data_IF_904582983113
#
_entry.id   IF_904582983113
#
_cell.length_a   1.000
_cell.length_b   1.000
_cell.length_c   1.000
_cell.angle_alpha   90.00
_cell.angle_beta   90.00
_cell.angle_gamma   90.00
#
_symmetry.space_group_name_H-M   'P 1'
#
loop_
_entity.id
_entity.type
_entity.pdbx_description
1 polymer ?
#
# COMPACT_ATOMS: atom_id res chain seq x y z
N UNK A 1 3.35 -7.28 -32.89
CA UNK A 1 4.92 -7.21 -31.84
C UNK A 1 4.70 -5.90 -31.99
N UNK A 2 4.59 -5.87 -30.45
CA UNK A 2 4.21 -4.40 -30.17
C UNK A 2 5.08 -4.49 -29.28
N UNK A 3 7.15 -3.39 -29.43
CA UNK A 3 7.88 -2.91 -29.19
C UNK A 3 7.58 -1.57 -28.24
N UNK A 4 7.22 -1.65 -26.41
CA UNK A 4 6.74 -0.75 -25.67
C UNK A 4 8.66 -0.31 -25.71
N UNK A 5 8.76 1.18 -26.06
CA UNK A 5 9.36 1.90 -25.78
C UNK A 5 9.72 1.75 -24.02
N UNK A 6 11.14 1.03 -23.30
CA UNK A 6 11.58 1.35 -22.08
C UNK A 6 11.35 2.82 -21.74
N UNK A 7 10.71 3.16 -21.15
CA UNK A 7 10.96 4.71 -20.12
C UNK A 7 9.76 4.80 -19.21
N UNK A 8 8.71 3.95 -18.95
CA UNK A 8 7.68 4.02 -18.20
C UNK A 8 8.36 2.82 -17.26
N UNK A 9 7.75 2.83 -15.96
CA UNK A 9 7.70 1.82 -15.01
C UNK A 9 7.25 0.61 -15.22
N UNK A 10 8.03 -0.30 -14.74
CA UNK A 10 7.43 -1.44 -15.29
C UNK A 10 6.21 -2.30 -15.03
N UNK A 11 5.52 -3.03 -15.52
CA UNK A 11 3.90 -2.82 -15.64
C UNK A 11 4.09 -4.59 -15.45
N UNK A 12 3.40 -5.24 -14.47
CA UNK A 12 2.99 -6.45 -14.34
C UNK A 12 1.49 -7.14 -14.77
N UNK A 13 1.14 -7.77 -15.65
CA UNK A 13 -0.07 -8.57 -15.69
C UNK A 13 -0.13 -9.87 -14.68
N UNK A 14 -1.37 -9.24 -13.64
CA UNK A 14 -1.54 -10.67 -13.00
C UNK A 14 -3.21 -11.20 -13.60
N UNK A 15 -2.72 -12.73 -13.44
CA UNK A 15 -3.33 -13.62 -13.97
C UNK A 15 -4.09 -14.46 -12.95
N UNK A 16 -5.70 -15.32 -12.49
CA UNK A 16 -5.54 -15.93 -11.88
C UNK A 16 -5.31 -17.25 -12.04
N UNK A 17 -4.76 -17.83 -10.80
CA UNK A 17 -4.28 -19.58 -11.14
C UNK A 17 -5.73 -20.55 -11.47
N UNK A 18 -5.30 -21.41 -12.12
CA UNK A 18 -6.26 -22.02 -12.44
C UNK A 18 -6.97 -23.33 -11.56
N UNK A 19 -6.42 -22.90 -10.43
CA UNK A 19 -7.08 -23.58 -9.24
C UNK A 19 -8.88 -22.66 -8.86
N UNK A 20 -9.67 -23.59 -8.43
CA UNK A 20 -10.82 -22.81 -7.72
C UNK A 20 -10.64 -21.61 -6.85
N UNK A 21 -11.43 -20.46 -6.50
CA UNK A 21 -11.13 -19.87 -6.05
C UNK A 21 -10.62 -18.35 -6.40
N UNK A 22 -9.32 -18.70 -7.19
CA UNK A 22 -9.02 -17.48 -7.39
C UNK A 22 -8.95 -16.50 -8.41
N UNK A 23 -10.19 -17.04 -9.14
CA UNK A 23 -10.72 -15.79 -10.28
C UNK A 23 -11.47 -14.99 -8.98
N UNK A 24 -12.09 -15.29 -7.90
CA UNK A 24 -12.88 -14.43 -7.10
C UNK A 24 -11.90 -13.85 -5.95
N UNK A 25 -10.59 -14.24 -5.97
CA UNK A 25 -9.57 -14.01 -4.98
C UNK A 25 -8.78 -12.19 -6.04
N UNK A 26 -8.15 -12.90 -7.54
CA UNK A 26 -8.18 -11.57 -7.97
C UNK A 26 -8.89 -10.29 -8.49
N UNK A 27 -10.96 -11.32 -8.40
CA UNK A 27 -11.97 -10.02 -8.41
C UNK A 27 -11.79 -9.10 -7.25
N UNK A 28 -11.85 -9.69 -5.97
CA UNK A 28 -11.39 -9.06 -5.22
C UNK A 28 -10.49 -8.18 -4.80
N UNK A 29 -9.57 -8.65 -4.95
CA UNK A 29 -8.08 -7.55 -5.24
C UNK A 29 -7.72 -6.55 -6.08
N UNK A 30 -9.02 -6.91 -7.01
CA UNK A 30 -9.19 -5.96 -7.99
C UNK A 30 -9.87 -4.53 -7.87
N UNK A 31 -10.98 -4.77 -7.23
CA UNK A 31 -12.14 -4.25 -6.47
C UNK A 31 -10.64 -3.30 -5.16
N UNK A 32 -10.39 -4.40 -4.36
CA UNK A 32 -9.70 -3.35 -3.07
C UNK A 32 -8.80 -2.34 -3.62
N UNK A 33 -8.22 -2.91 -4.93
CA UNK A 33 -7.20 -1.69 -5.12
C UNK A 33 -7.68 -0.56 -5.90
N UNK A 34 -9.18 -0.47 -6.68
CA UNK A 34 -9.89 0.05 -7.38
C UNK A 34 -10.02 1.51 -6.50
N UNK A 35 -10.51 0.52 -4.70
CA UNK A 35 -11.18 1.36 -4.00
C UNK A 35 -10.06 2.19 -3.11
N UNK A 36 -8.55 1.88 -2.84
CA UNK A 36 -7.75 2.60 -2.31
C UNK A 36 -7.31 4.18 -2.75
N UNK A 37 -7.49 4.79 -2.12
CA UNK A 37 -7.23 6.36 -2.27
C UNK A 37 -5.59 6.67 -2.75
N UNK A 38 -5.71 7.52 -3.47
CA UNK A 38 -4.54 8.24 -4.64
C UNK A 38 -3.44 7.83 -3.33
N UNK A 39 -2.70 8.58 -2.45
CA UNK A 39 -2.10 8.84 -1.05
C UNK A 39 -1.32 7.44 -0.97
N UNK A 40 -1.80 6.03 -1.04
CA UNK A 40 -1.88 4.79 -0.68
C UNK A 40 -0.74 4.37 -1.70
N UNK A 41 -1.20 4.62 -3.24
CA UNK A 41 -0.64 4.24 -4.49
C UNK A 41 0.65 5.16 -4.86
N UNK A 42 0.12 6.57 -4.71
CA UNK A 42 1.15 7.52 -5.51
C UNK A 42 2.23 8.03 -4.50
N UNK A 43 3.32 9.09 -4.51
CA UNK A 43 3.81 10.05 -3.41
C UNK A 43 2.87 10.94 -3.22
N UNK A 44 2.63 11.20 -2.06
CA UNK A 44 1.88 11.83 -1.29
C UNK A 44 3.10 13.22 -0.95
N UNK A 45 2.84 14.39 -1.30
CA UNK A 45 3.22 15.53 -0.68
C UNK A 45 2.76 16.27 0.28
N UNK A 46 3.33 15.90 1.53
CA UNK A 46 2.45 16.62 2.64
C UNK A 46 3.29 17.94 3.38
N UNK A 47 2.65 19.05 3.53
CA UNK A 47 3.04 20.62 4.40
C UNK A 47 2.54 20.17 5.72
N UNK A 48 3.89 20.19 6.26
CA UNK A 48 3.93 20.35 7.83
C UNK A 48 3.83 22.00 8.25
N UNK A 49 3.02 22.21 8.75
CA UNK A 49 3.05 23.07 9.09
C UNK A 49 3.39 23.33 10.25
N UNK A 50 4.53 24.40 10.64
CA UNK A 50 5.29 24.31 11.68
C UNK A 50 4.71 24.66 13.00
N UNK A 51 3.27 25.03 12.98
CA UNK A 51 2.61 25.73 14.21
C UNK A 51 1.78 24.63 14.71
N UNK A 52 1.58 24.73 15.85
CA UNK A 52 0.81 23.74 16.78
C UNK A 52 -0.69 23.25 16.25
N UNK A 53 -0.95 23.71 15.32
CA UNK A 53 -1.93 23.30 14.55
C UNK A 53 -1.77 21.93 13.19
N UNK A 54 -2.09 20.73 13.83
CA UNK A 54 -2.21 19.89 12.65
C UNK A 54 -1.77 20.00 11.30
N UNK A 55 -1.47 18.57 10.45
CA UNK A 55 -0.68 19.15 8.78
C UNK A 55 -1.75 18.92 8.28
N UNK A 56 -1.85 19.52 7.24
CA UNK A 56 -3.27 19.44 6.66
C UNK A 56 -2.43 19.08 4.57
N UNK A 57 -3.13 17.23 4.50
CA UNK A 57 -2.67 17.16 3.15
C UNK A 57 -2.85 17.75 2.41
N UNK A 58 -2.08 17.93 0.83
CA UNK A 58 -2.37 18.64 -0.11
C UNK A 58 -2.94 18.13 -1.15
N UNK A 59 -4.12 17.16 -0.81
CA UNK A 59 -4.19 16.59 -2.30
C UNK A 59 -4.59 17.09 -3.33
N UNK A 60 -4.34 16.82 -4.59
CA UNK A 60 -4.34 17.34 -6.10
C UNK A 60 -6.41 16.71 -6.29
N UNK A 61 -6.46 18.25 -6.72
CA UNK A 61 -7.87 18.26 -6.72
C UNK A 61 -9.07 17.79 -7.06
N UNK A 62 -8.15 15.81 -7.71
CA UNK A 62 -9.75 15.44 -8.55
C UNK A 62 -9.74 14.38 -7.14
N UNK A 63 -10.00 14.51 -6.36
CA UNK A 63 -10.44 13.28 -5.22
C UNK A 63 -10.89 13.91 -4.00
N UNK A 64 -11.39 15.02 -3.68
CA UNK A 64 -11.84 15.17 -2.46
C UNK A 64 -12.67 14.36 -1.93
N UNK A 65 -12.74 13.43 -0.93
CA UNK A 65 -13.69 12.50 0.29
C UNK A 65 -14.78 13.62 1.03
N UNK A 66 -15.68 13.50 0.62
CA UNK A 66 -16.97 14.56 1.64
C UNK A 66 -16.88 13.62 2.76
N UNK A 67 -16.85 14.93 3.53
CA UNK A 67 -17.01 14.70 5.03
C UNK A 67 -15.69 14.14 6.05
N UNK A 68 -15.19 15.29 6.44
CA UNK A 68 -14.68 15.76 7.63
C UNK A 68 -14.40 15.44 8.79
N UNK A 69 -14.49 14.32 8.85
CA UNK A 69 -13.39 13.78 9.86
C UNK A 69 -12.42 12.36 9.66
N UNK A 70 -12.46 11.69 8.71
CA UNK A 70 -11.44 10.71 7.95
C UNK A 70 -9.93 11.69 7.94
N UNK A 71 -9.90 12.32 7.22
CA UNK A 71 -9.25 13.18 7.12
C UNK A 71 -7.99 13.51 7.81
N UNK A 72 -8.17 14.04 9.25
CA UNK A 72 -7.55 14.07 10.35
C UNK A 72 -7.13 13.48 11.09
N UNK A 73 -7.26 12.28 11.00
CA UNK A 73 -7.11 10.87 11.63
C UNK A 73 -5.71 10.40 10.83
N UNK A 74 -5.75 10.55 9.25
CA UNK A 74 -4.98 10.00 8.22
C UNK A 74 -3.78 11.52 8.32
N UNK A 75 -4.14 12.88 8.77
CA UNK A 75 -3.05 13.55 8.76
C UNK A 75 -2.55 13.57 9.77
N UNK A 76 -3.03 13.53 11.21
CA UNK A 76 -2.59 12.71 12.34
C UNK A 76 -1.41 11.70 12.53
N UNK A 77 -1.71 10.63 11.68
CA UNK A 77 -1.13 9.35 11.51
C UNK A 77 0.52 9.58 10.62
N UNK A 78 0.10 10.22 9.39
CA UNK A 78 1.34 10.60 8.51
C UNK A 78 1.64 11.49 9.72
N UNK A 79 1.85 12.44 10.21
CA UNK A 79 2.38 13.01 11.12
C UNK A 79 3.42 12.81 12.16
N UNK A 80 2.61 11.33 12.96
CA UNK A 80 3.26 10.43 13.51
C UNK A 80 4.88 10.26 12.92
N UNK A 81 3.82 9.30 11.63
CA UNK A 81 5.17 8.52 10.72
C UNK A 81 6.32 9.34 10.11
N UNK A 82 5.92 10.11 9.56
CA UNK A 82 7.07 11.58 9.48
C UNK A 82 7.95 11.70 10.57
N UNK A 83 7.59 12.44 11.85
CA UNK A 83 8.11 12.16 13.19
C UNK A 83 9.19 11.16 13.56
N UNK A 84 8.56 9.87 13.43
CA UNK A 84 9.52 8.09 13.20
C UNK A 84 10.17 8.40 12.39
N UNK A 85 9.88 8.64 11.00
CA UNK A 85 11.00 8.69 9.84
C UNK A 85 12.69 9.79 10.24
N UNK A 86 11.83 11.30 10.40
CA UNK A 86 12.70 12.33 10.76
C UNK A 86 13.74 12.02 12.08
N UNK A 87 13.44 11.59 13.32
CA UNK A 87 14.29 10.53 13.94
C UNK A 87 14.86 9.55 13.69
N UNK A 88 15.03 9.15 12.84
CA UNK A 88 15.57 8.00 12.18
C UNK A 88 16.26 8.53 11.57
N UNK A 89 16.38 9.75 10.95
CA UNK A 89 17.50 9.85 9.88
C UNK A 89 17.91 11.75 10.52
N UNK A 90 19.09 11.58 11.29
CA UNK A 90 19.81 12.84 11.45
C UNK A 90 20.97 12.50 12.58
N UNK A 91 22.39 12.50 12.42
CA UNK A 91 23.52 12.63 12.64
C UNK A 91 24.05 13.87 12.29
N UNK A 92 23.21 14.96 11.84
CA UNK A 92 24.42 16.03 11.74
C UNK A 92 24.08 17.09 12.28
N UNK A 93 24.75 18.16 12.89
CA UNK A 93 24.93 19.39 13.70
C UNK A 93 23.68 20.39 12.69
N UNK A 94 23.10 21.17 13.29
CA UNK A 94 22.41 22.39 12.56
C UNK A 94 23.57 23.79 12.54
N UNK A 95 23.79 24.00 11.15
CA UNK A 95 24.46 25.03 10.69
C UNK A 95 24.11 26.35 11.49
N UNK A 96 24.57 27.49 10.98
CA UNK A 96 24.53 28.71 12.12
C UNK A 96 23.41 29.55 11.38
N UNK A 97 22.43 29.92 12.11
CA UNK A 97 21.00 30.54 11.68
C UNK A 97 21.29 32.04 11.66
N UNK A 98 21.51 32.36 9.86
CA UNK A 98 21.29 33.22 9.19
C UNK A 98 20.11 34.20 9.01
N UNK A 99 19.92 35.41 9.68
CA UNK A 99 18.07 35.49 10.04
C UNK A 99 17.49 36.12 8.20
N UNK A 100 17.46 35.74 7.74
CA UNK A 100 16.10 36.15 6.38
C UNK A 100 15.34 34.92 5.96
N UNK A 101 15.44 33.79 5.91
CA UNK A 101 14.84 32.72 4.99
C UNK A 101 13.56 32.73 5.28
N UNK A 102 12.46 33.52 4.38
CA UNK A 102 11.37 33.16 4.08
C UNK A 102 10.87 31.37 5.05
N UNK A 103 9.95 31.38 5.75
CA UNK A 103 9.37 30.28 6.25
C UNK A 103 8.57 29.71 4.47
N UNK A 104 9.74 28.83 4.63
CA UNK A 104 9.16 27.81 3.36
C UNK A 104 8.74 26.65 4.13
N UNK A 105 7.26 26.40 3.71
CA UNK A 105 6.35 25.49 4.78
C UNK A 105 7.62 23.82 4.37
N UNK A 106 7.34 23.14 5.24
CA UNK A 106 8.31 22.06 5.34
C UNK A 106 7.20 21.07 4.60
N UNK A 107 8.29 20.37 3.15
CA UNK A 107 7.32 19.73 2.79
C UNK A 107 7.84 17.99 3.13
N UNK A 108 7.11 17.25 3.11
CA UNK A 108 7.46 15.85 3.66
C UNK A 108 6.99 14.72 2.34
N UNK A 109 7.76 14.26 1.68
CA UNK A 109 7.10 13.13 1.02
C UNK A 109 7.07 11.72 1.27
N UNK A 110 5.73 10.94 1.16
CA UNK A 110 5.45 9.90 2.07
C UNK A 110 5.47 9.03 0.59
N UNK A 111 5.87 7.65 0.41
CA UNK A 111 6.12 6.92 -0.47
C UNK A 111 5.16 5.76 -0.31
N UNK A 112 4.57 5.80 -1.71
CA UNK A 112 3.29 4.84 -1.79
C UNK A 112 3.96 3.55 -0.94
N UNK A 113 2.31 2.85 -0.53
CA UNK A 113 2.16 1.89 -0.36
C UNK A 113 2.05 0.09 -0.82
N UNK A 114 1.22 0.46 -1.25
CA UNK A 114 0.27 -0.09 -2.35
C UNK A 114 1.08 0.27 -3.75
N UNK A 115 1.38 -1.24 -4.95
CA UNK A 115 1.20 -0.75 -6.38
C UNK A 115 0.19 -0.18 -6.65
N UNK A 116 0.89 1.21 -7.85
CA UNK A 116 0.19 1.86 -8.94
C UNK A 116 -0.83 0.97 -9.48
N UNK A 117 -2.25 1.21 -9.49
CA UNK A 117 -3.28 -0.05 -10.20
C UNK A 117 -3.53 0.78 -11.37
N UNK A 118 -3.38 0.06 -12.73
CA UNK A 118 -3.97 0.59 -14.07
C UNK A 118 -5.08 -0.18 -14.48
N UNK A 119 -5.76 -0.63 -13.48
CA UNK A 119 -6.95 -1.64 -14.05
C UNK A 119 -7.21 -3.11 -13.88
N UNK A 120 -8.59 -3.48 -13.76
CA UNK A 120 -9.19 -4.59 -13.96
C UNK A 120 -9.71 -5.15 -14.92
N UNK A 121 -9.48 -6.08 -15.58
CA UNK A 121 -9.81 -6.02 -17.02
C UNK A 121 -10.60 -7.30 -17.15
N UNK A 122 -12.17 -7.19 -17.53
CA UNK A 122 -12.83 -8.44 -17.60
C UNK A 122 -12.88 -8.90 -19.35
N UNK A 123 -13.05 -9.70 -19.82
CA UNK A 123 -13.46 -10.51 -21.20
C UNK A 123 -14.76 -9.64 -21.46
N UNK A 124 -14.91 -9.08 -22.38
CA UNK A 124 -16.48 -8.52 -22.75
C UNK A 124 -17.49 -9.94 -22.58
N UNK A 125 -17.13 -10.87 -23.48
CA UNK A 125 -17.78 -12.28 -23.74
C UNK A 125 -18.24 -13.46 -22.86
N UNK A 126 -17.54 -13.30 -21.93
CA UNK A 126 -17.77 -14.17 -20.64
C UNK A 126 -19.24 -13.61 -19.87
N UNK A 127 -20.15 -15.25 -19.93
CA UNK A 127 -20.60 -15.24 -18.98
C UNK A 127 -20.39 -15.45 -17.77
N UNK A 128 -21.41 -14.63 -17.30
CA UNK A 128 -20.89 -13.97 -15.22
C UNK A 128 -19.90 -15.26 -15.11
N UNK A 129 -18.69 -14.38 -14.22
CA UNK A 129 -17.49 -14.91 -13.46
C UNK A 129 -17.50 -15.34 -12.16
N UNK A 130 -19.02 -16.16 -12.05
CA UNK A 130 -19.35 -16.67 -10.72
C UNK A 130 -18.66 -18.51 -10.87
N UNK A 131 -17.86 -18.30 -9.99
CA UNK A 131 -17.77 -20.01 -9.98
C UNK A 131 -18.68 -20.76 -10.07
N UNK A 132 -18.15 -22.01 -10.75
CA UNK A 132 -19.59 -22.94 -10.62
C UNK A 132 -20.20 -23.40 -9.66
N UNK A 133 -20.98 -23.82 -9.72
CA UNK A 133 -21.66 -24.45 -7.71
C UNK A 133 -20.89 -25.13 -7.24
N UNK A 134 -20.66 -26.12 -8.63
CA UNK A 134 -19.55 -27.55 -8.15
C UNK A 134 -18.31 -27.10 -7.86
N UNK A 135 -17.38 -26.16 -7.57
CA UNK A 135 -16.47 -25.53 -7.16
C UNK A 135 -15.89 -25.51 -6.12
N UNK A 136 -15.28 -26.60 -5.64
CA UNK A 136 -14.83 -26.76 -3.87
C UNK A 136 -13.98 -26.02 -3.95
N UNK A 137 -13.52 -25.14 -2.72
CA UNK A 137 -12.27 -24.62 -1.89
C UNK A 137 -11.17 -25.12 -2.55
N UNK A 138 -11.04 -26.47 -2.88
CA UNK A 138 -9.41 -27.37 -3.28
C UNK A 138 -10.19 -27.70 -4.76
N UNK A 139 -10.99 -27.50 -5.21
CA UNK A 139 -11.38 -27.88 -6.51
C UNK A 139 -10.16 -27.20 -7.94
N UNK A 140 -9.82 -28.26 -8.99
CA UNK A 140 -9.00 -27.34 -10.15
C UNK A 140 -10.41 -26.61 -11.14
N UNK A 141 -10.42 -25.52 -11.44
CA UNK A 141 -11.02 -25.22 -12.60
C UNK A 141 -11.24 -25.65 -13.72
N UNK A 142 -11.63 -26.30 -14.60
CA UNK A 142 -11.58 -26.94 -15.57
C UNK A 142 -12.11 -25.51 -17.21
N UNK A 143 -12.21 -24.71 -16.92
CA UNK A 143 -12.74 -23.63 -17.52
C UNK A 143 -11.87 -23.00 -18.15
N UNK A 144 -11.86 -23.13 -19.51
CA UNK A 144 -10.59 -22.17 -19.99
C UNK A 144 -11.64 -20.48 -20.97
N UNK A 145 -12.12 -19.97 -19.62
CA UNK A 145 -12.74 -18.76 -20.11
C UNK A 145 -11.53 -17.82 -20.18
N UNK A 146 -11.52 -16.89 -20.67
CA UNK A 146 -10.57 -15.87 -21.13
C UNK A 146 -10.10 -15.55 -19.62
N UNK A 147 -9.30 -14.99 -19.40
CA UNK A 147 -8.98 -14.36 -17.92
C UNK A 147 -8.96 -13.28 -17.92
N UNK A 148 -9.39 -12.91 -16.50
CA UNK A 148 -9.57 -11.36 -16.08
C UNK A 148 -7.88 -10.94 -16.13
N UNK A 149 -7.46 -10.20 -16.14
CA UNK A 149 -6.37 -9.36 -15.83
C UNK A 149 -6.50 -8.41 -14.75
N UNK A 150 -5.67 -8.43 -14.17
CA UNK A 150 -5.10 -7.10 -13.18
C UNK A 150 -3.93 -6.77 -13.40
N UNK A 151 -3.88 -5.38 -13.42
CA UNK A 151 -2.25 -4.62 -14.40
C UNK A 151 -2.34 -3.72 -13.45
N UNK A 152 -0.85 -3.79 -13.34
CA UNK A 152 -0.45 -3.06 -11.70
C UNK A 152 1.36 -3.00 -11.96
N UNK A 153 1.70 -1.84 -11.18
CA UNK A 153 3.40 -1.39 -10.70
C UNK A 153 3.55 -3.02 -10.76
N UNK A 154 4.93 -3.52 -11.74
CA UNK A 154 6.00 -4.35 -11.05
C UNK A 154 6.96 -3.60 -10.04
N UNK A 155 6.38 -4.43 -8.54
CA UNK A 155 7.11 -4.03 -7.36
C UNK A 155 8.10 -4.35 -6.86
N UNK A 156 9.28 -5.44 -8.22
CA UNK A 156 10.07 -6.17 -7.65
C UNK A 156 10.18 -7.18 -7.32
N UNK A 157 10.63 -7.63 -6.13
CA UNK A 157 10.93 -9.35 -5.84
C UNK A 157 10.27 -9.12 -4.74
N UNK A 158 10.06 -10.14 -3.96
CA UNK A 158 9.83 -10.37 -2.54
C UNK A 158 10.78 -10.24 -1.38
N UNK A 159 10.72 -9.59 -0.28
CA UNK A 159 12.01 -9.37 0.40
C UNK A 159 12.32 -10.95 0.65
N UNK A 160 13.54 -10.74 0.82
CA UNK A 160 14.21 -11.87 1.55
C UNK A 160 14.55 -11.62 3.10
N UNK A 161 14.09 -13.03 4.03
CA UNK A 161 14.30 -12.39 5.33
C UNK A 161 15.54 -12.87 6.08
N UNK A 162 16.40 -13.78 5.45
CA UNK A 162 17.86 -13.84 5.49
C UNK A 162 18.56 -13.06 5.30
N UNK A 163 18.52 -12.09 4.08
CA UNK A 163 19.12 -10.85 3.82
C UNK A 163 18.85 -9.60 3.67
N UNK A 164 17.37 -9.45 4.06
CA UNK A 164 17.18 -8.13 4.78
C UNK A 164 17.09 -7.97 5.98
N UNK A 165 18.29 -6.48 6.19
CA UNK A 165 18.69 -5.75 7.26
C UNK A 165 16.79 -5.77 8.27
N UNK A 166 17.22 -5.26 9.83
CA UNK A 166 16.09 -5.12 10.60
C UNK A 166 15.68 -4.17 10.47
N UNK A 167 16.36 -2.90 9.92
CA UNK A 167 15.70 -1.48 9.79
C UNK A 167 14.31 -1.26 8.54
N UNK A 168 15.23 -2.44 7.43
CA UNK A 168 13.82 -2.05 6.07
C UNK A 168 12.29 -3.63 6.68
N UNK A 169 12.74 -4.25 7.60
CA UNK A 169 12.11 -4.93 7.55
C UNK A 169 10.70 -4.26 8.67
N UNK A 170 11.28 -3.22 9.51
CA UNK A 170 10.77 -2.54 10.41
C UNK A 170 9.98 -1.65 9.54
N UNK A 171 10.42 -0.84 8.35
CA UNK A 171 9.80 -0.18 6.97
C UNK A 171 8.45 -1.07 6.99
N UNK A 172 9.09 -2.15 5.86
CA UNK A 172 8.23 -3.20 5.88
C UNK A 172 6.52 -3.10 6.66
N UNK A 173 7.20 -2.91 8.08
CA UNK A 173 5.80 -3.15 9.23
C UNK A 173 5.21 -2.28 8.86
N UNK A 174 5.55 -0.94 8.70
CA UNK A 174 5.21 0.51 9.02
C UNK A 174 4.32 0.58 7.88
N UNK A 175 4.64 -0.23 6.12
CA UNK A 175 3.20 -0.13 5.74
C UNK A 175 1.92 -0.59 5.84
N UNK A 176 2.37 -1.75 6.93
CA UNK A 176 0.73 -2.02 7.41
C UNK A 176 -0.30 -0.95 8.15
N UNK A 177 0.78 -0.66 8.97
CA UNK A 177 0.12 1.14 10.11
C UNK A 177 -0.52 2.10 9.00
N UNK A 178 0.64 2.22 7.86
CA UNK A 178 -0.23 3.12 7.24
C UNK A 178 -1.41 2.65 5.67
N UNK A 179 -1.41 1.28 5.92
CA UNK A 179 -2.82 0.63 5.64
C UNK A 179 -3.83 0.80 6.16
N UNK A 180 -3.76 0.28 7.84
CA UNK A 180 -4.79 0.60 8.70
C UNK A 180 -5.40 2.24 8.63
N UNK A 181 -4.30 3.02 8.80
CA UNK A 181 -4.67 4.29 8.53
C UNK A 181 -5.23 4.44 7.22
N UNK A 182 -5.53 3.97 6.55
CA UNK A 182 -6.10 4.22 4.89
C UNK A 182 -7.55 3.76 5.27
N UNK A 183 -7.96 2.91 6.55
CA UNK A 183 -9.12 2.38 6.80
C UNK A 183 -8.90 1.09 6.42
N UNK A 184 -8.03 -0.02 5.49
CA UNK A 184 -8.05 -1.43 5.08
C UNK A 184 -6.65 -2.45 5.81
N UNK A 185 -7.39 -3.33 5.43
CA UNK A 185 -6.84 -4.55 6.37
C UNK A 185 -6.28 -5.30 5.62
N UNK A 186 -4.94 -5.99 5.40
CA UNK A 186 -4.38 -7.16 4.47
C UNK A 186 -5.03 -8.46 4.42
N UNK A 187 -4.86 -8.91 6.45
CA UNK A 187 -5.98 -10.09 6.05
C UNK A 187 -5.07 -11.36 5.43
N UNK A 188 -3.82 -11.46 5.10
CA UNK A 188 -3.15 -12.21 4.31
C UNK A 188 -1.75 -12.01 4.33
N UNK A 189 -0.93 -11.52 5.38
CA UNK A 189 0.02 -11.38 5.09
C UNK A 189 1.08 -12.16 5.34
N UNK A 190 2.06 -12.51 4.39
CA UNK A 190 3.16 -13.15 4.28
C UNK A 190 4.40 -12.70 4.02
N UNK A 191 5.76 -13.00 3.64
CA UNK A 191 6.80 -12.41 3.43
C UNK A 191 6.71 -12.54 1.78
N UNK A 192 6.18 -12.98 1.32
CA UNK A 192 5.79 -12.89 -0.38
C UNK A 192 4.88 -11.57 -0.75
N UNK A 193 4.15 -11.26 -0.02
CA UNK A 193 3.11 -9.43 -0.18
C UNK A 193 4.04 -8.49 0.37
N UNK A 194 5.70 -8.54 0.54
CA UNK A 194 6.19 -7.58 0.92
C UNK A 194 7.05 -7.48 -0.31
N UNK A 195 7.07 -6.96 -1.45
CA UNK A 195 8.09 -6.90 -2.25
C UNK A 195 9.00 -5.34 -2.27
N UNK A 196 10.30 -5.17 -2.73
CA UNK A 196 11.27 -4.34 -3.17
C UNK A 196 11.53 -4.59 -4.26
N UNK A 197 11.90 -3.28 -5.06
CA UNK A 197 12.41 -2.94 -5.66
C UNK A 197 13.78 -1.36 -5.61
N UNK A 198 14.97 -1.63 -6.61
CA UNK A 198 15.58 -0.05 -6.25
C UNK A 198 14.98 1.37 -6.81
N UNK A 199 15.25 1.93 -5.59
CA UNK A 199 14.74 3.32 -5.75
C UNK A 199 15.60 4.37 -5.64
N UNK A 200 14.89 5.71 -5.46
CA UNK A 200 13.95 5.77 -5.26
C UNK A 200 12.65 6.17 -6.19
N UNK A 201 11.73 5.81 -6.61
CA UNK A 201 10.48 5.90 -7.47
C UNK A 201 10.18 6.42 -8.24
N UNK A 202 10.90 7.67 -7.58
CA UNK A 202 10.82 9.60 -7.80
C UNK A 202 11.64 9.58 -8.93
N UNK A 203 12.99 8.78 -8.86
CA UNK A 203 13.64 8.92 -10.33
C UNK A 203 13.77 7.79 -11.08
N UNK A 204 14.23 8.15 -12.45
CA UNK A 204 14.61 7.07 -13.61
C UNK A 204 14.86 5.78 -13.65
N UNK A 205 14.17 4.56 -13.86
CA UNK A 205 14.99 3.59 -13.55
C UNK A 205 16.27 3.27 -13.92
N UNK A 206 17.01 3.81 -14.48
CA UNK A 206 18.64 3.55 -14.63
C UNK A 206 19.28 4.17 -13.73
N UNK A 207 18.41 5.33 -12.85
CA UNK A 207 19.29 6.21 -11.27
C UNK A 207 19.07 5.46 -10.02
N UNK A 208 17.78 4.30 -10.22
CA UNK A 208 17.90 3.59 -9.00
C UNK A 208 18.49 3.35 -8.16
N UNK A 209 18.87 2.77 -7.04
CA UNK A 209 19.98 1.94 -6.34
C UNK A 209 19.22 0.85 -5.19
N UNK A 210 19.95 0.21 -4.61
CA UNK A 210 19.54 -0.77 -3.73
C UNK A 210 20.20 0.27 -2.23
N UNK A 211 20.36 1.53 -2.40
CA UNK A 211 21.04 2.08 -1.25
C UNK A 211 19.59 2.79 -0.84
N UNK A 212 18.76 3.23 -1.42
CA UNK A 212 17.59 3.71 -1.11
C UNK A 212 16.33 2.61 -1.67
N UNK A 213 16.06 1.13 -1.26
CA UNK A 213 15.37 1.02 -2.06
C UNK A 213 13.58 1.36 -1.36
N UNK A 214 12.66 0.71 -2.54
CA UNK A 214 11.16 1.00 -1.94
C UNK A 214 10.51 -0.19 -1.88
N UNK A 215 9.66 -0.31 -1.08
CA UNK A 215 8.74 -1.06 -0.46
C UNK A 215 7.44 -1.50 -0.66
N UNK A 216 6.65 -2.36 -1.20
CA UNK A 216 4.95 -2.17 -1.65
C UNK A 216 4.70 -3.33 -0.97
N UNK A 217 3.30 -3.43 0.05
CA UNK A 217 2.19 -4.44 -0.03
C UNK A 217 1.44 -4.74 -1.35
N UNK A 218 1.43 -5.79 -1.32
CA UNK A 218 0.58 -6.68 -2.93
C UNK A 218 -0.29 -7.64 -2.00
N UNK A 219 -1.15 -8.01 -2.86
CA UNK A 219 -1.77 -9.43 -3.14
C UNK A 219 -2.98 -9.35 -1.97
N UNK A 220 -4.29 -8.31 -2.44
CA UNK A 220 -5.27 -8.06 -1.39
C UNK A 220 -6.66 -8.84 -1.86
N UNK A 221 -6.31 -10.36 -2.35
CA UNK A 221 -7.50 -10.98 -2.56
C UNK A 221 -8.37 -11.45 -1.58
N UNK A 222 -7.67 -11.52 -0.30
CA UNK A 222 -8.16 -12.16 0.84
C UNK A 222 -8.60 -10.55 1.88
N UNK A 223 -8.27 -9.34 1.60
CA UNK A 223 -8.42 -7.99 2.29
C UNK A 223 -9.44 -8.23 2.67
N UNK A 224 -10.05 -7.44 3.55
CA UNK A 224 -11.17 -7.15 4.36
C UNK A 224 -11.02 -5.41 4.53
N UNK A 225 -11.65 -4.84 3.53
CA UNK A 225 -11.61 -3.51 2.82
C UNK A 225 -11.86 -2.97 1.85
N UNK A 226 -13.82 -3.38 1.69
CA UNK A 226 -14.60 -2.57 0.84
C UNK A 226 -14.61 -1.33 1.28
N UNK A 227 -15.20 -0.16 0.67
CA UNK A 227 -15.85 1.08 1.45
C UNK A 227 -17.13 0.33 1.72
N UNK A 228 -17.78 -0.57 2.58
CA UNK A 228 -18.83 -1.24 3.10
C UNK A 228 -19.65 0.04 3.86
N UNK A 229 -20.66 0.09 3.62
CA UNK A 229 -22.27 0.91 3.41
C UNK A 229 -22.23 1.71 4.55
N UNK A 230 -22.64 2.89 4.60
CA UNK A 230 -23.38 3.40 5.30
C UNK A 230 -24.41 3.63 6.95
N UNK A 231 -23.37 2.13 7.62
CA UNK A 231 -23.99 1.88 8.63
C UNK A 231 -22.94 1.81 9.63
N UNK A 232 -22.93 3.10 10.45
CA UNK A 232 -22.03 3.49 11.33
C UNK A 232 -21.61 2.44 12.58
N UNK A 233 -22.41 1.82 13.20
CA UNK A 233 -23.07 0.62 13.83
C UNK A 233 -22.08 -0.28 13.76
N UNK A 234 -21.53 -0.94 12.53
CA UNK A 234 -20.33 -1.64 12.95
C UNK A 234 -19.02 -1.58 12.19
N UNK A 235 -18.97 -0.54 12.64
CA UNK A 235 -17.42 -0.39 12.66
C UNK A 235 -16.97 0.02 14.20
N UNK A 236 -17.35 -0.13 15.64
CA UNK A 236 -16.99 0.12 16.47
C UNK A 236 -15.77 -1.69 16.93
N UNK A 237 -16.47 -2.65 16.14
CA UNK A 237 -15.28 -3.93 16.50
C UNK A 237 -14.41 -4.27 15.36
N UNK A 238 -14.06 -3.46 14.25
CA UNK A 238 -13.37 -3.12 13.65
C UNK A 238 -12.17 -2.48 13.64
N UNK A 239 -12.33 -1.45 14.72
CA UNK A 239 -10.93 -0.72 15.07
C UNK A 239 -9.80 -0.68 15.65
N UNK A 240 -9.43 -1.47 16.73
CA UNK A 240 -8.40 -1.97 17.13
C UNK A 240 -8.06 -3.32 17.35
N UNK A 241 -8.68 -4.45 17.92
CA UNK A 241 -8.32 -5.52 17.42
C UNK A 241 -8.08 -6.11 16.43
N UNK A 242 -8.11 -5.70 15.19
CA UNK A 242 -7.98 -6.55 13.83
C UNK A 242 -6.65 -5.92 12.98
N UNK A 243 -6.58 -4.48 13.66
CA UNK A 243 -5.54 -3.91 13.36
C UNK A 243 -4.38 -4.43 13.92
N UNK A 244 -4.07 -4.29 14.78
CA UNK A 244 -3.44 -5.16 16.29
C UNK A 244 -2.74 -6.80 15.70
N UNK A 245 -4.30 -7.57 15.20
CA UNK A 245 -3.78 -9.09 14.52
C UNK A 245 -3.02 -8.52 13.34
N UNK A 246 -3.87 -8.06 12.80
CA UNK A 246 -2.92 -8.09 11.55
C UNK A 246 -1.26 -7.28 11.45
N UNK A 247 -1.34 -6.25 12.46
CA UNK A 247 -0.05 -5.70 12.75
C UNK A 247 1.09 -6.66 13.43
N UNK A 248 0.47 -7.80 14.18
CA UNK A 248 1.17 -8.61 14.69
C UNK A 248 1.51 -9.67 14.25
N UNK A 249 0.54 -9.58 13.15
CA UNK A 249 1.08 -10.93 11.98
C UNK A 249 2.48 -10.28 11.27
N UNK A 250 1.84 -8.89 10.59
CA UNK A 250 2.71 -8.53 9.71
C UNK A 250 4.54 -8.28 10.89
N UNK A 251 4.76 -8.19 12.29
CA UNK A 251 5.92 -8.76 12.71
C UNK A 251 6.54 -9.94 12.94
N UNK A 252 5.50 -10.67 13.26
CA UNK A 252 6.05 -12.14 13.18
C UNK A 252 5.81 -12.53 11.52
N UNK A 253 5.56 -12.40 10.56
CA UNK A 253 6.25 -12.81 9.56
C UNK A 253 7.67 -12.48 9.05
N UNK A 254 8.06 -10.64 9.71
CA UNK A 254 8.84 -10.15 9.25
C UNK A 254 10.09 -10.62 10.45
N UNK A 255 9.72 -11.73 11.24
CA UNK A 255 10.79 -11.62 11.66
C UNK A 255 11.58 -10.76 13.49
N UNK A 256 10.03 -9.89 13.50
CA UNK A 256 10.35 -8.34 14.16
C UNK A 256 9.63 -8.87 15.56
N UNK A 257 10.45 -8.52 16.75
CA UNK A 257 9.85 -8.46 18.12
C UNK A 257 8.45 -8.18 17.90
N UNK A 258 7.57 -8.20 19.08
CA UNK A 258 5.99 -8.18 18.77
C UNK A 258 6.11 -6.69 19.40
N UNK A 259 5.31 -6.32 19.14
CA UNK A 259 5.27 -4.77 20.00
C UNK A 259 4.78 -4.45 21.36
N UNK A 260 5.50 -3.44 22.05
CA UNK A 260 5.44 -3.70 23.69
C UNK A 260 3.69 -3.06 23.87
N UNK A 261 3.54 -4.38 24.77
CA UNK A 261 1.90 -4.14 25.35
C UNK A 261 1.98 -2.98 26.26
N UNK A 262 1.14 -2.18 25.86
CA UNK A 262 0.78 -1.03 26.28
C UNK A 262 -0.93 -0.96 27.45
#
# INVERSE_FOLDING_TARGET
>A
MFTFRQEHGRVVAKFPHPTCGAHQRIHKEGMVYGAFPFHLSEYARLKVDDDDGQPAPVIPERSAPKKGGKLKQVCRAIGRAIKDAATSSTLEAPPPRDACDRMRPRMVTVPPIVPKFFGYYIPVEVPSLSCHPTCGPWGTCPIRWPQPILLMEDCGSPIDLGETPERYRRECATLVDWLHDGEFLHSDLRPSKFLVQAGPLTVPPHRRSWQSPSFRLVGFGMSNGLPISQDDDFWFEFEDSLCEEDYERACRVLGLPPPPQH
#
